data_IF_591439814569
#
_entry.id   IF_591439814569
#
_cell.length_a   1.000
_cell.length_b   1.000
_cell.length_c   1.000
_cell.angle_alpha   90.00
_cell.angle_beta   90.00
_cell.angle_gamma   90.00
#
_symmetry.space_group_name_H-M   'P 1'
#
loop_
_entity.id
_entity.type
_entity.pdbx_description
1 polymer ?
#
# COMPACT_ATOMS: atom_id res chain seq x y z
N UNK A 1 30.38 -19.08 -37.41
CA UNK A 1 30.32 -17.39 -37.17
C UNK A 1 29.80 -17.02 -35.85
N UNK A 2 29.60 -16.99 -34.46
CA UNK A 2 29.24 -16.88 -33.61
C UNK A 2 28.82 -15.21 -33.21
N UNK A 3 27.96 -14.72 -33.29
CA UNK A 3 27.64 -13.13 -33.31
C UNK A 3 27.49 -13.38 -31.96
N UNK A 4 28.51 -12.20 -31.31
CA UNK A 4 28.11 -11.45 -29.99
C UNK A 4 27.37 -11.33 -29.52
N UNK A 5 26.49 -11.84 -29.23
CA UNK A 5 25.45 -10.53 -28.15
C UNK A 5 26.14 -9.92 -27.04
N UNK A 6 26.42 -8.70 -27.54
CA UNK A 6 26.45 -7.21 -26.75
C UNK A 6 25.03 -7.69 -25.68
N UNK A 7 25.43 -7.63 -24.34
CA UNK A 7 24.66 -7.08 -23.42
C UNK A 7 24.52 -5.59 -23.15
N UNK A 8 23.14 -5.12 -23.76
CA UNK A 8 22.77 -3.62 -23.62
C UNK A 8 22.97 -3.38 -21.87
N UNK A 9 23.30 -3.20 -21.37
CA UNK A 9 23.53 -2.55 -19.84
C UNK A 9 22.42 -1.56 -19.26
N UNK A 10 21.51 -1.90 -19.04
CA UNK A 10 20.18 -1.16 -18.27
C UNK A 10 20.56 -1.58 -17.18
N UNK A 11 19.94 -0.45 -16.49
CA UNK A 11 20.22 0.10 -15.47
C UNK A 11 18.70 -0.77 -14.07
N UNK A 12 18.71 -1.11 -13.48
CA UNK A 12 17.41 -1.54 -12.94
C UNK A 12 15.96 -0.54 -12.67
N UNK A 13 16.84 0.88 -12.90
CA UNK A 13 15.43 1.88 -12.84
C UNK A 13 15.23 1.87 -14.44
N UNK A 14 16.31 1.36 -15.54
CA UNK A 14 15.64 2.13 -17.24
C UNK A 14 14.75 0.32 -17.17
N UNK A 15 14.86 -0.76 -16.79
CA UNK A 15 14.16 -1.67 -16.93
C UNK A 15 13.09 -1.62 -15.83
N UNK A 16 12.73 -1.26 -15.01
CA UNK A 16 11.58 -0.83 -14.22
C UNK A 16 10.68 0.25 -15.01
N UNK A 17 11.22 1.39 -15.58
CA UNK A 17 10.57 2.11 -16.56
C UNK A 17 10.17 1.35 -17.54
N UNK A 18 11.12 0.68 -18.32
CA UNK A 18 10.44 -0.19 -19.29
C UNK A 18 9.39 -0.73 -19.17
N UNK A 19 9.57 -1.98 -18.25
CA UNK A 19 8.17 -2.61 -17.60
C UNK A 19 7.26 -2.04 -17.31
N UNK A 20 6.84 -0.78 -16.33
CA UNK A 20 6.22 0.49 -16.83
C UNK A 20 5.40 0.66 -18.22
N UNK A 21 6.00 1.07 -19.16
CA UNK A 21 5.76 1.41 -20.21
C UNK A 21 5.39 0.45 -21.10
N UNK A 22 5.49 -0.75 -21.23
CA UNK A 22 5.36 -1.97 -21.62
C UNK A 22 3.92 -2.93 -21.10
N UNK A 23 3.79 -2.27 -20.00
CA UNK A 23 2.72 -2.48 -19.12
C UNK A 23 1.43 -1.35 -19.96
N UNK A 24 1.89 -0.43 -19.75
CA UNK A 24 0.89 1.13 -20.20
C UNK A 24 0.30 0.67 -21.60
N UNK A 25 1.28 0.36 -22.66
CA UNK A 25 1.19 0.09 -24.28
C UNK A 25 0.32 -1.50 -24.43
N UNK A 26 0.92 -2.31 -23.52
CA UNK A 26 -0.18 -3.67 -23.16
C UNK A 26 -1.49 -3.27 -23.24
N UNK A 27 -1.76 -2.37 -22.09
CA UNK A 27 -3.03 -1.63 -22.12
C UNK A 27 -3.79 -1.20 -22.63
N UNK A 28 -3.00 0.06 -23.45
CA UNK A 28 -3.44 0.66 -24.39
C UNK A 28 -3.35 -0.48 -26.31
N UNK A 29 -2.75 -1.37 -25.81
CA UNK A 29 -3.09 -2.33 -27.22
C UNK A 29 -4.33 -3.82 -26.97
N UNK A 30 -4.58 -3.95 -25.60
CA UNK A 30 -5.31 -4.67 -25.32
C UNK A 30 -6.82 -3.91 -25.37
N UNK A 31 -6.93 -2.65 -25.28
CA UNK A 31 -7.78 -1.50 -25.45
C UNK A 31 -8.46 -1.74 -26.96
N UNK A 32 -7.24 -1.82 -27.71
CA UNK A 32 -7.24 -1.45 -28.78
C UNK A 32 -7.55 -2.63 -30.20
N UNK A 33 -7.52 -3.94 -29.59
CA UNK A 33 -7.72 -5.20 -30.40
C UNK A 33 -6.82 -5.15 -31.30
N UNK A 34 -5.65 -4.76 -31.79
CA UNK A 34 -4.62 -5.13 -32.53
C UNK A 34 -3.34 -5.20 -32.67
N UNK A 35 -3.17 -6.32 -32.46
CA UNK A 35 -1.63 -6.93 -32.62
C UNK A 35 -1.20 -6.78 -33.91
N UNK A 36 -0.17 -6.71 -34.42
CA UNK A 36 0.59 -7.11 -35.84
C UNK A 36 1.34 -8.36 -36.30
N UNK A 37 0.89 -8.57 -37.65
CA UNK A 37 0.95 -9.92 -37.79
C UNK A 37 2.78 -10.56 -37.74
N UNK A 38 3.36 -8.81 -37.74
CA UNK A 38 5.24 -9.34 -38.23
C UNK A 38 5.74 -9.83 -36.44
N UNK A 39 4.88 -9.51 -35.70
CA UNK A 39 6.33 -9.73 -34.72
C UNK A 39 5.89 -11.64 -34.59
N UNK A 40 4.83 -11.99 -35.08
CA UNK A 40 4.81 -13.87 -34.99
C UNK A 40 6.24 -14.29 -35.68
N UNK A 41 6.40 -14.04 -37.15
CA UNK A 41 7.44 -14.22 -37.53
C UNK A 41 8.51 -14.34 -37.20
N UNK A 42 9.09 -13.85 -36.43
CA UNK A 42 10.27 -13.16 -36.07
C UNK A 42 10.59 -14.47 -34.46
N UNK A 43 9.36 -14.72 -33.43
CA UNK A 43 9.62 -15.73 -32.94
C UNK A 43 9.27 -16.74 -32.93
N UNK A 44 9.19 -17.38 -34.27
CA UNK A 44 9.55 -18.83 -34.71
C UNK A 44 11.21 -19.14 -35.53
N UNK A 45 11.16 -18.36 -35.74
CA UNK A 45 12.88 -18.10 -36.24
C UNK A 45 14.15 -18.44 -34.78
N UNK A 46 13.71 -18.27 -33.56
CA UNK A 46 14.95 -18.24 -32.69
C UNK A 46 14.59 -19.70 -31.47
N UNK A 47 13.99 -20.49 -32.39
CA UNK A 47 13.52 -21.53 -31.35
C UNK A 47 14.21 -23.11 -31.05
N UNK A 48 15.37 -23.05 -30.00
CA UNK A 48 16.19 -24.46 -29.87
C UNK A 48 17.16 -23.70 -28.88
N UNK A 49 16.45 -24.28 -27.72
CA UNK A 49 18.27 -25.05 -26.98
C UNK A 49 17.32 -25.31 -25.27
N UNK A 50 17.41 -26.86 -24.56
CA UNK A 50 17.27 -26.78 -23.64
C UNK A 50 16.06 -26.93 -22.58
N UNK A 51 16.10 -27.84 -22.03
CA UNK A 51 14.68 -28.72 -20.86
C UNK A 51 15.82 -28.91 -20.24
N UNK A 52 15.81 -28.29 -18.76
CA UNK A 52 16.46 -29.47 -17.71
C UNK A 52 15.23 -30.03 -16.26
N UNK A 53 15.44 -30.72 -15.67
CA UNK A 53 14.57 -31.97 -15.17
C UNK A 53 14.65 -30.98 -13.88
N UNK A 54 13.77 -30.97 -13.48
CA UNK A 54 13.96 -30.48 -11.83
C UNK A 54 14.38 -31.61 -11.00
N UNK A 55 15.69 -30.54 -10.40
CA UNK A 55 16.14 -31.17 -8.85
C UNK A 55 17.76 -30.04 -8.83
N UNK A 56 17.12 -29.01 -7.99
CA UNK A 56 17.93 -28.29 -7.57
C UNK A 56 17.88 -27.41 -5.89
N UNK A 57 18.70 -28.13 -5.19
CA UNK A 57 18.57 -27.48 -3.44
C UNK A 57 19.55 -25.99 -3.60
N UNK A 58 19.13 -25.19 -3.90
CA UNK A 58 19.74 -23.47 -4.25
C UNK A 58 21.00 -23.45 -3.97
N UNK A 59 22.47 -22.87 -4.07
CA UNK A 59 23.37 -22.71 -4.06
C UNK A 59 23.19 -21.17 -4.27
N UNK A 60 23.44 -20.24 -2.94
CA UNK A 60 23.66 -18.72 -3.33
C UNK A 60 24.19 -18.11 -4.80
N UNK A 61 23.57 -17.46 -5.31
CA UNK A 61 23.83 -15.95 -5.93
C UNK A 61 22.60 -15.61 -6.42
N UNK A 62 22.63 -14.54 -6.13
CA UNK A 62 21.60 -13.36 -5.86
C UNK A 62 21.45 -12.59 -7.19
N UNK A 63 22.20 -12.67 -8.11
CA UNK A 63 22.10 -12.40 -9.97
C UNK A 63 21.23 -13.23 -10.85
N UNK A 64 20.63 -14.20 -10.37
CA UNK A 64 19.86 -15.29 -10.86
C UNK A 64 18.13 -14.63 -11.37
N UNK A 65 17.95 -13.80 -9.94
CA UNK A 65 16.79 -13.33 -10.05
C UNK A 65 16.17 -12.13 -10.96
N UNK A 66 16.75 -11.44 -11.41
CA UNK A 66 16.48 -10.01 -12.42
C UNK A 66 16.85 -10.70 -13.91
N UNK A 67 17.40 -11.79 -13.56
CA UNK A 67 17.42 -12.72 -15.35
C UNK A 67 16.06 -13.42 -15.27
N UNK A 68 15.40 -13.82 -14.33
CA UNK A 68 14.34 -15.04 -14.16
C UNK A 68 13.38 -13.88 -14.62
N UNK A 69 13.44 -12.63 -14.88
CA UNK A 69 11.28 -11.49 -14.55
C UNK A 69 12.10 -11.68 -16.41
N UNK A 70 12.87 -11.00 -16.73
CA UNK A 70 13.18 -11.02 -18.62
C UNK A 70 12.71 -12.15 -19.23
N UNK A 71 13.80 -13.40 -18.34
CA UNK A 71 13.00 -14.87 -18.78
C UNK A 71 11.60 -15.31 -18.61
N UNK A 72 10.88 -15.20 -17.55
CA UNK A 72 9.48 -15.01 -17.28
C UNK A 72 8.86 -14.53 -18.34
N UNK A 73 9.13 -13.51 -18.49
CA UNK A 73 8.22 -12.60 -19.45
C UNK A 73 8.49 -13.11 -20.88
N UNK A 74 9.45 -13.29 -21.44
CA UNK A 74 10.03 -13.52 -22.52
C UNK A 74 10.06 -14.98 -22.43
N UNK A 75 10.03 -16.01 -21.82
CA UNK A 75 9.33 -17.35 -21.80
C UNK A 75 7.80 -17.75 -21.58
N UNK A 76 7.37 -16.89 -20.78
CA UNK A 76 5.64 -16.97 -21.45
C UNK A 76 5.21 -16.21 -22.67
N UNK A 77 5.99 -15.14 -23.38
CA UNK A 77 6.02 -15.22 -24.75
C UNK A 77 6.26 -15.91 -25.78
N UNK A 78 7.74 -16.91 -25.75
CA UNK A 78 7.96 -17.96 -26.10
C UNK A 78 7.85 -19.46 -26.15
N UNK A 79 7.42 -19.73 -24.97
CA UNK A 79 6.92 -21.30 -24.81
C UNK A 79 5.00 -20.90 -25.24
N UNK A 80 4.57 -20.22 -26.01
CA UNK A 80 3.14 -21.01 -26.73
C UNK A 80 1.75 -20.70 -25.01
N UNK A 81 2.54 -20.30 -24.21
CA UNK A 81 2.00 -20.35 -23.11
C UNK A 81 1.11 -19.15 -22.67
N UNK A 82 0.72 -18.00 -23.68
CA UNK A 82 -0.76 -18.21 -24.69
C UNK A 82 -1.29 -18.79 -25.61
N UNK A 83 -2.26 -19.75 -25.13
CA UNK A 83 -2.85 -20.66 -25.90
C UNK A 83 -3.22 -20.06 -27.34
N UNK A 84 -2.50 -20.72 -28.24
CA UNK A 84 -2.57 -21.14 -29.65
C UNK A 84 -3.78 -22.04 -29.78
N UNK A 85 -4.63 -22.34 -28.44
CA UNK A 85 -5.89 -22.67 -28.85
C UNK A 85 -7.03 -21.41 -28.56
N UNK A 86 -7.92 -22.02 -29.74
CA UNK A 86 -9.20 -21.43 -29.93
C UNK A 86 -9.74 -20.70 -28.62
N UNK A 87 -9.78 -19.63 -28.08
CA UNK A 87 -10.96 -19.92 -26.61
C UNK A 87 -10.31 -18.45 -25.68
N UNK A 88 -9.76 -18.43 -25.55
CA UNK A 88 -8.79 -17.13 -24.59
C UNK A 88 -9.26 -15.94 -25.27
N UNK A 89 -9.63 -14.94 -24.67
CA UNK A 89 -9.82 -13.45 -25.17
C UNK A 89 -8.62 -12.92 -24.84
N UNK A 90 -8.15 -11.46 -25.09
CA UNK A 90 -7.20 -10.53 -25.06
C UNK A 90 -7.34 -10.16 -23.59
N UNK A 91 -8.29 -9.61 -23.34
CA UNK A 91 -8.90 -10.00 -21.39
C UNK A 91 -8.07 -10.58 -20.60
N UNK A 92 -8.67 -12.23 -21.02
CA UNK A 92 -8.48 -13.22 -20.04
C UNK A 92 -6.76 -13.35 -20.13
N UNK A 93 -5.77 -13.34 -21.05
CA UNK A 93 -4.36 -13.38 -21.38
C UNK A 93 -3.82 -11.95 -20.61
N UNK A 94 -4.27 -10.75 -21.02
CA UNK A 94 -3.66 -9.83 -19.87
C UNK A 94 -3.85 -10.18 -18.35
N UNK A 95 -4.94 -10.65 -17.72
CA UNK A 95 -5.22 -11.31 -16.32
C UNK A 95 -4.31 -12.18 -15.76
N UNK A 96 -3.66 -13.07 -16.58
CA UNK A 96 -2.66 -13.85 -16.58
C UNK A 96 -1.42 -13.39 -16.24
N UNK A 97 -0.93 -12.39 -17.38
CA UNK A 97 0.46 -11.63 -17.16
C UNK A 97 0.25 -10.95 -15.85
N UNK A 98 -1.01 -10.26 -16.11
CA UNK A 98 -0.69 -9.39 -14.52
C UNK A 98 -0.53 -10.13 -13.33
N UNK A 99 -0.96 -11.46 -13.31
CA UNK A 99 -0.81 -12.27 -12.33
C UNK A 99 0.61 -12.78 -12.04
N UNK A 100 0.88 -13.28 -12.99
CA UNK A 100 2.87 -13.59 -12.74
C UNK A 100 4.17 -12.21 -12.37
N UNK A 101 3.23 -11.26 -13.11
CA UNK A 101 4.01 -10.07 -12.80
C UNK A 101 3.64 -9.84 -11.25
N UNK A 102 2.55 -9.95 -10.60
CA UNK A 102 2.47 -9.67 -9.08
C UNK A 102 2.68 -11.31 -8.44
N UNK A 103 2.99 -12.31 -8.93
CA UNK A 103 3.46 -13.52 -8.06
C UNK A 103 4.96 -13.13 -8.65
N UNK A 104 5.61 -12.50 -9.33
CA UNK A 104 6.77 -12.15 -9.52
C UNK A 104 7.35 -11.53 -8.38
N UNK A 105 6.85 -10.08 -8.52
CA UNK A 105 6.56 -8.65 -7.14
C UNK A 105 6.72 -9.71 -5.75
N UNK A 106 5.49 -10.34 -6.02
CA UNK A 106 5.13 -11.10 -4.63
C UNK A 106 6.52 -12.27 -4.34
N UNK A 107 7.30 -12.73 -5.08
CA UNK A 107 8.63 -13.37 -4.63
C UNK A 107 9.59 -12.47 -4.40
N UNK A 108 10.15 -11.34 -5.01
CA UNK A 108 10.54 -9.96 -4.55
C UNK A 108 10.38 -9.68 -3.41
N UNK A 109 8.37 -9.58 -3.21
CA UNK A 109 8.58 -9.32 -1.61
C UNK A 109 9.08 -10.06 -0.49
N UNK A 110 9.40 -11.50 -0.82
CA UNK A 110 10.16 -12.10 -0.07
C UNK A 110 11.75 -12.42 -0.07
N UNK A 111 12.47 -11.25 -0.82
CA UNK A 111 13.87 -11.04 -1.19
C UNK A 111 14.09 -10.09 0.11
N UNK A 112 15.30 -10.23 0.70
CA UNK A 112 15.97 -9.68 2.11
C UNK A 112 15.99 -7.77 1.44
N UNK A 113 14.90 -7.05 2.62
CA UNK A 113 14.56 -6.23 2.55
C UNK A 113 15.95 -5.25 2.75
N UNK A 114 16.87 -5.52 3.10
CA UNK A 114 18.24 -5.42 3.46
C UNK A 114 18.88 -4.49 1.83
N UNK A 115 18.49 -5.43 1.04
CA UNK A 115 19.25 -5.47 -0.74
C UNK A 115 18.45 -4.70 -1.70
N UNK A 116 16.99 -4.43 -1.20
CA UNK A 116 16.37 -3.60 -1.97
C UNK A 116 16.04 -2.19 -1.29
N UNK A 117 16.33 -2.13 -0.25
CA UNK A 117 15.85 -0.34 0.85
C UNK A 117 16.53 0.61 -0.17
N UNK A 118 17.75 0.27 -0.56
CA UNK A 118 18.45 1.57 -1.42
C UNK A 118 18.16 1.78 -3.08
N UNK A 119 17.19 0.84 -3.44
CA UNK A 119 16.56 1.42 -4.42
C UNK A 119 15.37 2.49 -4.76
N UNK A 120 15.48 3.22 -5.59
CA UNK A 120 14.54 4.12 -5.85
C UNK A 120 13.19 4.13 -5.54
N UNK A 121 12.73 2.76 -6.15
CA UNK A 121 11.53 2.22 -6.24
C UNK A 121 11.15 1.64 -5.30
N UNK A 122 12.10 1.51 -4.26
CA UNK A 122 11.57 0.60 -2.88
C UNK A 122 9.70 1.31 -2.34
N UNK A 123 10.09 2.70 -2.48
CA UNK A 123 8.57 3.53 -1.57
C UNK A 123 7.32 2.42 -2.65
N UNK A 124 7.39 2.30 -3.79
CA UNK A 124 6.32 2.02 -4.93
C UNK A 124 6.55 0.39 -4.10
N UNK A 125 7.35 -0.42 -4.19
CA UNK A 125 7.36 -1.77 -3.81
C UNK A 125 6.65 -2.01 -2.33
N UNK A 126 7.10 -0.90 -1.17
CA UNK A 126 5.89 -0.98 0.03
C UNK A 126 4.71 -0.43 -0.07
N UNK A 127 4.53 0.72 -0.60
CA UNK A 127 2.71 0.94 -0.89
C UNK A 127 2.68 -0.33 -1.67
N UNK A 128 2.60 -0.73 -2.64
CA UNK A 128 2.06 -2.25 -3.55
C UNK A 128 2.04 -3.36 -1.96
N UNK A 129 3.02 -3.47 -1.25
CA UNK A 129 2.77 -4.32 -0.37
C UNK A 129 2.19 -4.15 0.98
N UNK A 130 1.58 -2.85 0.99
CA UNK A 130 0.24 -2.22 1.46
C UNK A 130 -0.94 -2.51 1.53
N UNK A 131 -1.00 -2.19 -0.11
CA UNK A 131 -2.55 -2.73 -0.53
C UNK A 131 -2.87 -4.08 -0.29
N UNK A 132 -1.69 -5.10 -0.53
CA UNK A 132 -2.28 -6.69 -0.37
C UNK A 132 -2.07 -7.07 1.27
N UNK A 133 -1.31 -6.43 1.70
CA UNK A 133 -1.73 -7.42 3.60
C UNK A 133 -1.54 -6.16 4.23
N UNK A 134 -2.00 -6.76 5.68
CA UNK A 134 -1.55 -5.89 6.60
C UNK A 134 -0.25 -5.81 6.98
N UNK A 135 0.31 -4.75 7.51
CA UNK A 135 1.93 -4.34 8.36
C UNK A 135 2.11 -4.44 9.65
N UNK A 136 3.03 -5.59 10.41
CA UNK A 136 2.83 -5.32 12.02
C UNK A 136 3.62 -4.14 12.09
N UNK A 137 3.42 -3.81 13.49
CA UNK A 137 3.91 -2.83 14.40
C UNK A 137 5.22 -1.98 13.53
N UNK A 138 6.12 -3.18 13.33
CA UNK A 138 7.63 -2.76 13.69
C UNK A 138 7.93 -2.15 11.80
N UNK A 139 6.93 -2.88 10.94
CA UNK A 139 7.10 -2.80 9.82
C UNK A 139 6.64 -1.42 9.66
N UNK A 140 5.33 -0.73 10.57
CA UNK A 140 4.90 0.37 10.41
C UNK A 140 5.85 1.92 11.05
N UNK A 141 5.92 1.44 12.08
CA UNK A 141 7.32 2.05 12.38
C UNK A 141 8.65 2.77 11.11
N UNK A 142 9.13 1.43 10.20
CA UNK A 142 9.98 1.70 9.35
C UNK A 142 9.00 2.39 8.21
N UNK A 143 8.39 2.50 7.72
CA UNK A 143 7.51 3.38 6.73
C UNK A 143 7.36 4.55 7.26
N UNK A 144 7.72 4.99 8.37
CA UNK A 144 7.98 6.66 8.52
C UNK A 144 9.03 6.97 8.13
N UNK A 145 9.89 6.44 7.69
CA UNK A 145 11.22 6.92 6.64
C UNK A 145 11.37 6.49 5.35
N UNK A 146 10.22 6.47 5.04
CA UNK A 146 9.91 6.36 3.20
C UNK A 146 9.39 7.62 2.79
N UNK A 147 10.06 8.58 1.94
CA UNK A 147 9.11 9.54 1.04
C UNK A 147 7.24 9.62 1.06
N UNK A 148 6.81 8.23 0.89
CA UNK A 148 5.49 7.90 0.29
C UNK A 148 4.92 7.28 2.21
N UNK A 149 5.31 7.55 2.75
CA UNK A 149 4.93 6.98 4.26
C UNK A 149 3.28 7.49 4.87
N UNK A 150 2.91 8.55 4.07
CA UNK A 150 1.48 9.07 4.56
C UNK A 150 0.43 8.30 3.70
N UNK A 151 0.95 7.94 2.42
CA UNK A 151 0.18 7.30 1.03
C UNK A 151 0.24 5.51 2.12
N UNK A 152 0.99 5.35 2.10
CA UNK A 152 1.16 3.91 3.06
C UNK A 152 0.61 3.72 4.34
N UNK A 153 0.50 4.52 5.20
CA UNK A 153 -0.15 4.54 6.23
C UNK A 153 -1.47 4.34 5.70
N UNK A 154 -1.91 5.56 5.62
CA UNK A 154 -3.47 5.39 4.85
C UNK A 154 -3.96 4.34 4.22
N UNK A 155 -3.61 3.79 3.42
CA UNK A 155 -4.04 2.55 3.00
C UNK A 155 -3.54 1.47 4.38
N UNK A 156 -3.23 0.94 5.05
CA UNK A 156 -3.07 0.46 6.46
C UNK A 156 -4.34 0.73 6.85
N UNK A 157 -4.28 2.01 7.80
CA UNK A 157 -5.61 2.48 8.26
C UNK A 157 -7.06 2.03 7.86
N UNK A 158 -7.04 2.38 6.37
CA UNK A 158 -8.72 2.18 5.43
C UNK A 158 -8.57 0.52 5.84
N UNK A 159 -7.54 -0.26 6.27
CA UNK A 159 -8.03 -1.80 6.24
C UNK A 159 -8.19 -2.22 7.59
N UNK A 160 -8.53 -1.27 8.77
CA UNK A 160 -9.29 -1.63 10.10
C UNK A 160 -7.97 -1.93 10.71
N UNK A 161 -6.70 -1.46 10.29
CA UNK A 161 -5.52 -1.85 11.43
C UNK A 161 -5.36 -0.81 12.56
N UNK A 162 -5.69 -1.27 13.85
CA UNK A 162 -5.00 -0.60 14.85
C UNK A 162 -4.11 0.11 15.28
N UNK A 163 -3.56 0.91 15.25
CA UNK A 163 -2.58 1.39 15.26
C UNK A 163 -2.22 1.64 16.84
N UNK A 164 -0.99 1.11 17.20
CA UNK A 164 -0.41 1.33 18.15
C UNK A 164 0.04 2.64 18.93
N UNK A 165 0.02 3.32 19.88
CA UNK A 165 0.13 4.63 20.33
C UNK A 165 1.49 5.06 19.90
N UNK A 166 2.52 4.68 19.44
CA UNK A 166 3.76 5.46 18.85
C UNK A 166 3.17 5.67 17.68
N UNK A 167 2.91 4.12 17.00
CA UNK A 167 2.41 4.83 15.29
C UNK A 167 1.48 5.71 15.09
N UNK A 168 0.68 6.03 16.27
CA UNK A 168 -0.73 6.86 16.25
C UNK A 168 0.11 8.30 16.26
N UNK A 169 1.31 8.93 17.43
CA UNK A 169 1.72 9.60 17.66
C UNK A 169 2.80 9.83 16.63
N UNK A 170 3.54 9.38 15.67
CA UNK A 170 4.24 9.37 14.89
C UNK A 170 3.56 9.60 13.71
N UNK A 171 1.84 10.00 13.40
CA UNK A 171 1.47 10.28 12.11
C UNK A 171 1.39 11.83 12.43
N UNK A 172 1.12 12.25 12.89
CA UNK A 172 1.19 13.81 13.27
C UNK A 172 2.55 14.89 12.76
N UNK A 173 4.12 13.74 12.44
CA UNK A 173 4.85 14.22 11.91
C UNK A 173 4.81 14.38 10.63
N UNK A 174 3.77 13.85 9.91
CA UNK A 174 3.17 13.53 8.31
C UNK A 174 3.17 14.84 7.80
N UNK A 175 2.86 15.05 6.99
CA UNK A 175 2.77 16.73 6.31
C UNK A 175 0.72 16.84 6.68
N UNK A 176 0.27 15.50 5.70
CA UNK A 176 -1.04 15.93 6.08
C UNK A 176 -1.60 15.27 7.57
N UNK A 177 -1.37 14.79 8.38
CA UNK A 177 -1.83 13.99 9.54
C UNK A 177 -2.96 13.51 9.59
N UNK A 178 -4.12 15.10 9.26
CA UNK A 178 -5.13 15.39 9.34
C UNK A 178 -6.28 14.00 8.76
N UNK A 179 -6.02 13.50 7.61
CA UNK A 179 -6.76 12.39 6.69
C UNK A 179 -6.23 11.74 7.08
N UNK A 180 -5.42 11.21 7.96
CA UNK A 180 -4.78 9.67 8.03
C UNK A 180 -5.66 9.37 9.77
N UNK A 181 -5.65 10.63 10.20
CA UNK A 181 -6.11 10.14 11.54
C UNK A 181 -7.76 10.50 11.53
N UNK A 182 -8.14 11.03 10.78
CA UNK A 182 -9.64 11.09 10.63
C UNK A 182 -10.40 9.84 10.01
N UNK A 183 -9.59 8.96 9.33
CA UNK A 183 -10.03 7.88 8.73
C UNK A 183 -9.45 7.07 9.53
N UNK A 184 -8.82 6.79 10.77
CA UNK A 184 -8.52 6.27 11.88
C UNK A 184 -9.89 6.27 12.83
N UNK A 185 -10.36 7.60 13.12
CA UNK A 185 -11.27 7.68 13.87
C UNK A 185 -12.29 6.84 13.26
N UNK A 186 -12.86 7.02 11.74
CA UNK A 186 -14.28 6.65 11.19
C UNK A 186 -14.02 5.18 11.41
N UNK A 187 -12.63 4.04 11.33
CA UNK A 187 -13.12 2.55 11.51
C UNK A 187 -13.24 2.91 13.21
N UNK A 188 -13.53 3.58 13.84
CA UNK A 188 -14.04 3.51 15.63
C UNK A 188 -12.62 2.60 16.38
N UNK A 189 -11.22 2.69 16.04
CA UNK A 189 -10.32 2.64 16.14
C UNK A 189 -9.76 4.37 17.04
N UNK A 190 -9.54 3.63 18.41
CA UNK A 190 -9.64 4.64 19.35
C UNK A 190 -7.86 5.40 19.27
N UNK A 191 -8.22 6.82 19.27
CA UNK A 191 -6.95 7.31 19.19
C UNK A 191 -6.50 7.15 21.06
N UNK A 192 -5.07 6.99 20.90
CA UNK A 192 -4.53 7.26 22.58
C UNK A 192 -4.78 8.36 23.08
N UNK A 193 -4.56 8.72 24.27
CA UNK A 193 -4.95 9.82 25.12
C UNK A 193 -4.23 11.09 24.23
N UNK A 194 -2.83 11.00 24.34
CA UNK A 194 -2.13 12.10 24.24
C UNK A 194 -2.44 12.33 22.22
N UNK A 195 -2.74 11.44 21.60
CA UNK A 195 -3.17 11.60 20.50
C UNK A 195 -4.73 12.10 19.84
N UNK A 196 -5.26 11.81 20.91
CA UNK A 196 -6.54 12.97 21.37
C UNK A 196 -6.20 14.21 21.55
N UNK A 197 -5.32 14.60 22.33
CA UNK A 197 -4.80 16.04 22.44
C UNK A 197 -4.20 16.87 21.41
N UNK A 198 -3.13 16.24 20.84
CA UNK A 198 -2.34 16.98 19.41
C UNK A 198 -3.76 16.90 18.53
N UNK A 199 -5.01 15.97 18.07
CA UNK A 199 -6.15 16.32 17.13
C UNK A 199 -6.53 17.21 17.45
N UNK A 200 -6.60 18.17 18.41
CA UNK A 200 -6.99 19.60 18.61
C UNK A 200 -6.40 20.41 17.83
N UNK A 201 -5.23 20.58 17.38
CA UNK A 201 -4.21 21.50 16.53
C UNK A 201 -4.49 21.30 15.35
N UNK A 202 -5.68 19.71 14.67
CA UNK A 202 -5.52 19.70 13.57
C UNK A 202 -6.79 20.62 12.89
N UNK A 203 -6.69 20.85 11.43
CA UNK A 203 -7.59 21.83 10.93
C UNK A 203 -9.04 21.51 10.86
N UNK A 204 -9.25 19.72 10.61
CA UNK A 204 -10.68 19.23 11.22
C UNK A 204 -11.23 19.05 12.41
N UNK A 205 -10.03 19.46 13.49
CA UNK A 205 -10.90 19.03 15.03
C UNK A 205 -11.83 18.98 15.05
N UNK A 206 -12.70 19.73 14.92
CA UNK A 206 -14.31 19.02 15.13
C UNK A 206 -14.50 18.23 14.71
N UNK A 207 -14.48 17.80 13.60
CA UNK A 207 -14.85 16.40 12.95
C UNK A 207 -14.38 15.33 13.66
N UNK A 208 -12.90 15.34 13.70
CA UNK A 208 -11.98 14.43 14.31
C UNK A 208 -12.53 13.79 15.61
N UNK A 209 -12.67 14.82 16.43
CA UNK A 209 -13.02 14.78 18.40
C UNK A 209 -14.22 14.65 18.11
N UNK A 210 -15.41 15.24 17.44
CA UNK A 210 -16.77 14.47 17.55
C UNK A 210 -17.01 13.25 16.85
N UNK A 211 -16.03 12.44 15.74
CA UNK A 211 -15.89 11.14 15.80
C UNK A 211 -15.19 10.31 16.76
N UNK A 212 -14.56 10.62 17.36
CA UNK A 212 -13.76 9.83 18.63
C UNK A 212 -14.97 9.61 19.78
N UNK A 213 -15.53 11.27 19.94
CA UNK A 213 -16.58 11.13 20.77
C UNK A 213 -17.49 9.82 20.76
N UNK A 214 -17.99 9.67 19.72
CA UNK A 214 -18.81 8.81 19.68
C UNK A 214 -18.19 7.03 19.51
N UNK A 215 -16.58 7.38 19.07
CA UNK A 215 -16.50 6.12 19.33
C UNK A 215 -16.33 4.99 21.06
N UNK A 216 -15.98 3.82 20.75
CA UNK A 216 -16.63 2.82 22.18
C UNK A 216 -15.67 3.33 23.31
N UNK A 217 -14.48 3.49 23.71
CA UNK A 217 -13.67 4.38 24.27
C UNK A 217 -14.20 5.86 24.71
N UNK A 218 -14.79 6.46 23.38
CA UNK A 218 -14.67 8.34 23.68
C UNK A 218 -13.18 9.45 23.64
N UNK A 219 -13.57 9.90 24.42
CA UNK A 219 -13.09 10.98 24.75
C UNK A 219 -12.25 11.12 26.56
N UNK A 220 -10.45 11.32 26.44
CA UNK A 220 -10.03 11.02 27.68
C UNK A 220 -10.35 12.22 28.63
N UNK A 221 -9.93 12.16 29.79
CA UNK A 221 -10.72 13.19 30.33
C UNK A 221 -10.30 14.58 29.79
N UNK A 222 -8.88 14.65 29.69
CA UNK A 222 -8.54 16.29 29.38
C UNK A 222 -9.07 16.37 28.22
N UNK A 223 -9.48 15.77 26.94
CA UNK A 223 -9.90 15.78 25.95
C UNK A 223 -11.42 16.67 26.00
N UNK A 224 -11.90 15.29 27.09
CA UNK A 224 -13.73 16.01 27.52
C UNK A 224 -13.57 17.30 27.83
N UNK A 225 -12.31 17.79 28.52
CA UNK A 225 -12.52 19.58 28.80
C UNK A 225 -12.34 20.07 27.79
N UNK A 226 -10.96 19.75 26.85
CA UNK A 226 -10.94 20.81 25.65
C UNK A 226 -11.28 21.06 24.83
N UNK A 227 -12.83 19.64 24.62
CA UNK A 227 -13.82 19.83 23.65
C UNK A 227 -14.70 20.96 24.12
N UNK A 228 -14.16 21.51 24.95
CA UNK A 228 -15.69 22.91 25.73
C UNK A 228 -15.16 23.94 24.59
N UNK A 229 -14.25 23.95 24.50
CA UNK A 229 -13.62 24.97 23.70
C UNK A 229 -13.70 24.79 21.72
N UNK A 230 -14.10 24.02 21.59
CA UNK A 230 -14.56 23.65 19.68
C UNK A 230 -15.56 24.31 19.34
N UNK A 231 -15.83 25.18 18.29
CA UNK A 231 -17.35 25.96 18.29
C UNK A 231 -18.68 24.62 17.89
N UNK A 232 -18.51 23.32 17.74
CA UNK A 232 -19.37 22.40 17.69
C UNK A 232 -19.57 21.59 19.47
N UNK A 233 -18.76 22.08 20.32
CA UNK A 233 -18.72 21.64 22.14
C UNK A 233 -20.15 20.56 22.08
N UNK A 234 -20.65 21.42 22.19
CA UNK A 234 -22.76 20.96 22.38
C UNK A 234 -22.93 19.51 21.79
N UNK A 235 -22.72 19.51 20.56
CA UNK A 235 -22.58 18.38 20.10
C UNK A 235 -21.79 17.31 20.54
N UNK A 236 -20.64 17.63 20.50
CA UNK A 236 -19.46 16.75 21.21
C UNK A 236 -19.91 15.98 22.14
N UNK A 237 -20.18 17.38 23.62
CA UNK A 237 -20.17 16.79 24.60
C UNK A 237 -21.44 15.41 25.00
N UNK A 238 -22.15 16.36 24.16
CA UNK A 238 -23.71 15.39 24.37
C UNK A 238 -24.04 13.64 23.34
N UNK A 239 -22.79 13.77 22.50
CA UNK A 239 -22.42 12.44 21.79
C UNK A 239 -21.45 12.02 23.06
N UNK A 240 -20.29 12.18 23.49
CA UNK A 240 -19.85 11.73 24.81
C UNK A 240 -20.76 11.27 26.14
N UNK A 241 -21.35 11.72 26.00
CA UNK A 241 -22.94 11.62 26.89
C UNK A 241 -23.47 9.97 27.19
N UNK A 242 -23.49 10.12 25.89
CA UNK A 242 -24.29 8.87 25.87
C UNK A 242 -23.15 7.63 25.25
N UNK A 243 -21.99 7.53 25.84
CA UNK A 243 -21.14 6.66 25.86
C UNK A 243 -21.29 5.75 27.06
N UNK A 244 -20.46 4.80 26.92
CA UNK A 244 -20.89 3.69 27.70
C UNK A 244 -19.68 4.53 29.70
N UNK A 245 -18.77 4.78 28.96
CA UNK A 245 -17.88 5.93 30.30
C UNK A 245 -18.25 6.99 30.24
N UNK A 246 -19.72 7.83 29.40
CA UNK A 246 -20.22 9.01 29.94
C UNK A 246 -19.14 10.44 29.69
N UNK A 247 -19.75 11.43 30.81
CA UNK A 247 -18.63 12.24 31.15
C UNK A 247 -17.89 11.88 32.21
N UNK A 248 -16.50 12.41 32.76
CA UNK A 248 -15.96 12.78 33.62
C UNK A 248 -16.77 13.75 34.57
N UNK A 249 -16.63 13.75 35.71
CA UNK A 249 -17.58 14.59 37.19
C UNK A 249 -16.94 15.99 36.45
N UNK A 250 -16.10 16.14 35.96
CA UNK A 250 -15.51 17.58 35.42
C UNK A 250 -16.30 18.35 34.14
N UNK A 251 -16.04 17.67 33.30
CA UNK A 251 -16.91 18.03 31.91
C UNK A 251 -18.45 17.66 32.27
N UNK A 252 -18.93 17.07 33.16
CA UNK A 252 -20.50 16.78 33.12
C UNK A 252 -21.47 17.92 34.27
N UNK A 253 -20.18 18.37 35.70
CA UNK A 253 -20.54 19.60 35.63
C UNK A 253 -20.26 20.86 35.33
N UNK A 254 -19.45 20.86 34.42
CA UNK A 254 -19.65 22.39 33.56
C UNK A 254 -20.75 21.99 32.03
N UNK A 255 -21.21 20.95 31.64
CA UNK A 255 -22.07 20.67 30.74
C UNK A 255 -23.63 21.25 31.33
N UNK A 256 -23.92 20.84 32.39
CA UNK A 256 -24.98 21.25 33.42
C UNK A 256 -25.61 22.63 33.67
N UNK A 257 -24.14 22.95 34.26
CA UNK A 257 -23.72 24.27 34.23
C UNK A 257 -24.30 25.62 32.86
N UNK A 258 -23.87 25.05 31.53
CA UNK A 258 -24.30 25.16 30.02
C UNK A 258 -26.14 25.01 29.88
N UNK A 259 -26.62 24.02 30.52
CA UNK A 259 -27.87 23.37 30.34
C UNK A 259 -27.65 22.66 28.70
N UNK A 260 -26.39 21.78 28.66
CA UNK A 260 -26.16 20.94 27.59
C UNK A 260 -26.91 19.54 28.13
N UNK A 261 -27.10 19.16 29.22
CA UNK A 261 -27.25 17.92 29.83
C UNK A 261 -28.88 18.32 30.69
#
# INVERSE_FOLDING_TARGET
>A
MEKNLTCVSTTPEEMYLELQAEKEQIHQNASAQTLPKEEYAWLEKNDKYIIYKNDCNPPRNQDVCIILEKKVAKRAMVAGLLPTNKGLSPAKAGEIVLTMVDRAFSRLYYMNEEKIKDLPTFPKIVLAKAKNRAFSHEELLKVFELPNAQEIILEQVKKWITLRNETQLKIFELQNPQEIIFEQVKNWDGLCAEAQLKAFDLPNAQEIIFKQAKNWYGLCHEAQLKAFELPNAQKIIRAQAKRWHGLCDEAEEKARKLGWL
#
